data_IF_059460810858
#
_entry.id   IF_059460810858
#
_cell.length_a   1.000
_cell.length_b   1.000
_cell.length_c   1.000
_cell.angle_alpha   90.00
_cell.angle_beta   90.00
_cell.angle_gamma   90.00
#
_symmetry.space_group_name_H-M   'P 1'
#
loop_
_entity.id
_entity.type
_entity.pdbx_description
1 polymer ?
#
# COMPACT_ATOMS: atom_id res chain seq x y z
N UNK A 1 10.92 11.31 -14.90
CA UNK A 1 9.98 9.86 -14.27
C UNK A 1 9.35 10.68 -13.34
N UNK A 2 8.08 10.37 -12.73
CA UNK A 2 7.58 11.23 -11.65
C UNK A 2 7.52 10.02 -10.76
N UNK A 3 8.07 10.27 -9.76
CA UNK A 3 8.09 9.66 -8.44
C UNK A 3 7.23 9.86 -7.64
N UNK A 4 6.59 8.58 -7.12
CA UNK A 4 5.36 8.71 -6.10
C UNK A 4 5.88 9.95 -4.89
N UNK A 5 5.59 10.26 -4.05
CA UNK A 5 5.53 10.98 -3.63
C UNK A 5 4.77 10.48 -2.15
N UNK A 6 5.85 10.13 -0.93
CA UNK A 6 5.35 9.63 0.31
C UNK A 6 5.46 10.70 1.25
N UNK A 7 4.50 10.50 2.23
CA UNK A 7 4.24 11.03 3.22
C UNK A 7 5.56 11.11 4.19
N UNK A 8 5.98 10.03 4.30
CA UNK A 8 7.00 9.32 5.53
C UNK A 8 7.56 8.08 4.68
N UNK A 9 9.11 8.16 5.63
CA UNK A 9 9.60 6.91 5.37
C UNK A 9 8.83 5.66 5.97
N UNK A 10 8.03 5.36 6.66
CA UNK A 10 7.45 4.43 7.23
C UNK A 10 5.90 3.97 6.18
N UNK A 11 5.52 5.22 5.96
CA UNK A 11 4.72 5.04 4.22
C UNK A 11 5.23 4.50 3.30
N UNK A 12 6.51 4.75 2.95
CA UNK A 12 7.36 3.91 2.07
C UNK A 12 7.70 2.38 2.18
N UNK A 13 7.68 1.71 3.81
CA UNK A 13 7.84 0.65 4.06
C UNK A 13 6.59 -0.14 3.93
N UNK A 14 5.76 0.93 4.16
CA UNK A 14 4.18 0.30 4.31
C UNK A 14 3.77 -0.47 2.83
N UNK A 15 4.14 0.86 1.87
CA UNK A 15 4.04 0.73 0.35
C UNK A 15 5.05 -0.86 -0.23
N UNK A 16 6.35 -0.91 0.44
CA UNK A 16 7.11 -2.04 -0.02
C UNK A 16 6.38 -3.76 0.28
N UNK A 17 5.77 -3.72 1.64
CA UNK A 17 5.09 -4.83 2.52
C UNK A 17 3.98 -4.43 1.54
N UNK A 18 3.05 -3.79 0.78
CA UNK A 18 1.86 -3.74 -0.03
C UNK A 18 2.64 -4.45 -1.42
N UNK A 19 3.42 -4.26 -1.69
CA UNK A 19 3.75 -5.12 -3.15
C UNK A 19 4.51 -6.59 -2.97
N UNK A 20 5.16 -6.73 -1.72
CA UNK A 20 5.31 -8.31 -1.34
C UNK A 20 4.32 -9.09 -1.20
N UNK A 21 3.47 -8.84 -0.77
CA UNK A 21 1.91 -9.58 -0.60
C UNK A 21 1.78 -10.74 -1.69
N UNK A 22 2.14 -11.71 -1.21
CA UNK A 22 2.08 -12.81 -2.18
C UNK A 22 0.25 -13.30 -2.23
N UNK A 23 0.26 -12.82 -4.10
CA UNK A 23 -1.35 -13.07 -4.52
C UNK A 23 -1.47 -12.33 -4.60
N UNK A 24 -1.14 -10.92 -4.33
CA UNK A 24 -2.11 -9.32 -4.38
C UNK A 24 -2.02 -9.58 -5.90
N UNK A 25 -3.42 -8.77 -6.13
CA UNK A 25 -4.25 -8.68 -7.35
C UNK A 25 -4.35 -7.29 -7.53
N UNK A 26 -4.01 -6.78 -6.38
CA UNK A 26 -4.94 -5.34 -6.19
C UNK A 26 -3.31 -4.19 -6.99
N UNK A 27 -3.95 -3.52 -7.83
CA UNK A 27 -3.11 -2.22 -8.14
C UNK A 27 -4.17 -0.89 -7.91
N UNK A 28 -3.30 -0.01 -7.52
CA UNK A 28 -3.75 0.99 -7.60
C UNK A 28 -2.81 1.54 -8.32
N UNK A 29 -3.77 2.87 -8.73
CA UNK A 29 -2.78 4.51 -9.48
C UNK A 29 -3.11 5.51 -8.73
N UNK A 30 -2.05 6.24 -8.38
CA UNK A 30 -2.28 7.96 -8.06
C UNK A 30 -1.89 8.80 -8.64
N UNK A 31 -2.65 9.30 -8.64
CA UNK A 31 -2.73 11.25 -9.61
C UNK A 31 -1.70 11.38 -9.31
N UNK A 32 -0.66 11.76 -10.94
CA UNK A 32 0.42 12.46 -10.31
C UNK A 32 0.49 13.54 -9.28
N UNK A 33 1.16 14.22 -8.81
CA UNK A 33 1.53 14.81 -7.79
C UNK A 33 0.95 14.66 -6.34
N UNK A 34 0.24 13.51 -6.61
CA UNK A 34 -0.37 13.11 -5.14
C UNK A 34 0.55 12.51 -3.92
N UNK A 35 0.31 13.05 -2.66
CA UNK A 35 1.10 12.35 -2.20
C UNK A 35 0.88 10.92 -0.77
N UNK A 36 1.12 10.03 -1.40
CA UNK A 36 0.89 8.91 -0.60
C UNK A 36 0.64 8.72 0.45
N UNK A 37 -0.31 8.53 1.51
CA UNK A 37 -0.31 9.13 2.88
C UNK A 37 -0.32 7.63 3.74
N UNK A 38 0.18 7.37 4.58
CA UNK A 38 0.65 6.93 5.80
C UNK A 38 -1.28 5.92 6.15
N UNK A 39 -2.02 6.42 6.04
CA UNK A 39 -3.84 6.06 6.38
C UNK A 39 -4.39 5.46 4.95
N UNK A 40 -3.66 6.11 3.77
CA UNK A 40 -3.73 5.30 2.48
C UNK A 40 -3.36 4.17 2.35
N UNK A 41 -2.38 4.17 2.91
CA UNK A 41 -1.40 2.61 2.83
C UNK A 41 -2.12 1.46 3.63
N UNK A 42 -2.29 1.63 4.78
CA UNK A 42 -2.61 1.24 5.73
C UNK A 42 -4.69 0.80 5.45
N UNK A 43 -5.42 1.78 4.73
CA UNK A 43 -6.28 1.14 3.85
C UNK A 43 -6.43 0.46 2.37
N UNK A 44 -5.07 0.08 1.90
CA UNK A 44 -4.80 -0.46 0.75
C UNK A 44 -4.51 -1.93 1.41
N UNK A 45 -3.45 -1.76 2.53
CA UNK A 45 -2.87 -3.60 3.16
C UNK A 45 -4.46 -4.21 3.42
N UNK A 46 -4.85 -3.40 3.90
CA UNK A 46 -6.62 -4.14 4.98
C UNK A 46 -7.31 -4.88 3.35
N UNK A 47 -7.04 -3.82 2.42
CA UNK A 47 -8.03 -4.18 1.46
C UNK A 47 -7.17 -5.42 0.51
N UNK A 48 -5.90 -5.74 0.38
CA UNK A 48 -5.02 -6.49 -0.22
C UNK A 48 -4.81 -7.65 0.97
N UNK A 49 -4.85 -7.56 1.62
CA UNK A 49 -5.04 -8.92 2.87
C UNK A 49 -6.26 -9.81 2.89
N UNK A 50 -7.62 -8.63 3.11
CA UNK A 50 -8.41 -9.40 2.93
C UNK A 50 -8.95 -9.83 1.45
N UNK A 51 -8.06 -9.61 0.13
CA UNK A 51 -8.05 -9.82 -0.68
C UNK A 51 -7.63 -11.88 -1.34
N UNK A 52 -6.77 -11.70 -0.26
CA UNK A 52 -5.89 -12.86 -0.51
C UNK A 52 -6.25 -14.02 0.18
N UNK A 53 -7.41 -14.30 1.55
CA UNK A 53 -7.88 -14.70 2.56
C UNK A 53 -7.19 -14.34 3.90
N UNK A 54 -6.32 -13.99 4.07
CA UNK A 54 -5.45 -13.71 4.59
C UNK A 54 -6.24 -12.33 5.92
N UNK A 55 -7.06 -13.05 6.98
CA UNK A 55 -8.09 -11.90 7.54
C UNK A 55 -7.28 -11.29 8.90
N UNK A 56 -6.13 -11.38 9.08
CA UNK A 56 -5.29 -11.28 10.33
C UNK A 56 -3.92 -10.01 9.53
N UNK A 57 -4.32 -8.63 9.49
CA UNK A 57 -2.95 -7.47 9.82
C UNK A 57 -2.33 -8.51 10.61
N UNK A 58 -0.73 -8.91 10.30
CA UNK A 58 0.43 -8.73 11.33
C UNK A 58 0.04 -7.32 12.45
N UNK A 59 0.26 -8.17 13.61
CA UNK A 59 0.48 -7.11 14.71
C UNK A 59 1.43 -6.07 14.95
#
# INVERSE_FOLDING_TARGET
MEYQIYESYDTFLLYQEFMEIPGNTFKFRLPVGMTLTTEMMHTFLRAAYMSVGRMELPS
#
